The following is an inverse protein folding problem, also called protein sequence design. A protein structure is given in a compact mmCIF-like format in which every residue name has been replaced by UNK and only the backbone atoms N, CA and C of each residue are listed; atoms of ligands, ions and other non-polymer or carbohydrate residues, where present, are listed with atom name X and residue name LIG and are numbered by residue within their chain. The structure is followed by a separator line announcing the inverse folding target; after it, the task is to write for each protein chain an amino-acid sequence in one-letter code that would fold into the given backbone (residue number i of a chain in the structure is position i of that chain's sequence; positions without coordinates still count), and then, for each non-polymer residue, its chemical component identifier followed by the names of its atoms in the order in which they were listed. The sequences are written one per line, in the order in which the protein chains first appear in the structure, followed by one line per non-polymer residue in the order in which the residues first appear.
data_IF_761020625678
#
_entry.id   IF_761020625678
#
_cell.length_a   1.000
_cell.length_b   1.000
_cell.length_c   1.000
_cell.angle_alpha   90.00
_cell.angle_beta   90.00
_cell.angle_gamma   90.00
#
_symmetry.space_group_name_H-M   'P 1'
#
loop_
_entity.id
_entity.type
_entity.pdbx_description
1 polymer ?
#
# COMPACT_ATOMS: atom_id res chain seq x y z
N UNK A 1 -13.89 -4.50 1.19
CA UNK A 1 -14.42 -4.72 2.42
C UNK A 1 -13.65 -4.89 3.21
N UNK A 2 -12.25 -5.23 3.84
CA UNK A 2 -12.03 -5.02 5.26
C UNK A 2 -11.63 -3.19 5.55
N UNK A 3 -11.17 -2.98 3.97
CA UNK A 3 -11.30 -1.22 3.70
C UNK A 3 -11.85 -0.26 4.76
N UNK A 4 -13.48 -0.72 4.00
CA UNK A 4 -14.58 -0.19 4.27
C UNK A 4 -14.96 -0.05 5.71
N UNK A 5 -15.03 -1.97 6.54
CA UNK A 5 -15.18 -1.54 7.47
C UNK A 5 -14.49 -1.10 8.48
N UNK A 6 -13.05 -0.74 8.28
CA UNK A 6 -12.07 -0.06 9.39
C UNK A 6 -12.72 1.44 8.84
N UNK A 7 -12.80 1.95 7.69
CA UNK A 7 -13.46 3.39 7.53
C UNK A 7 -14.73 3.53 8.34
N UNK A 8 -15.64 2.81 8.44
CA UNK A 8 -16.89 2.31 9.06
C UNK A 8 -16.30 2.99 10.87
N UNK A 9 -15.81 1.98 11.21
CA UNK A 9 -15.23 1.86 12.99
C UNK A 9 -14.20 2.83 13.06
N UNK A 10 -13.96 3.96 12.24
CA UNK A 10 -12.72 4.88 12.62
C UNK A 10 -13.84 6.30 12.72
N UNK A 11 -14.90 6.07 11.73
CA UNK A 11 -15.66 6.86 12.22
C UNK A 11 -16.93 6.94 13.13
N UNK A 12 -17.36 5.47 13.29
CA UNK A 12 -18.02 5.69 14.79
C UNK A 12 -16.97 5.83 15.88
N UNK A 13 -15.68 5.72 16.39
CA UNK A 13 -15.04 6.22 17.06
C UNK A 13 -14.64 7.49 17.51
N UNK A 14 -14.98 8.24 16.15
CA UNK A 14 -13.99 9.46 16.19
C UNK A 14 -14.49 10.58 15.28
N UNK A 15 -15.72 10.22 14.67
CA UNK A 15 -16.50 11.51 14.48
C UNK A 15 -17.73 12.09 14.86
N UNK A 16 -18.18 13.05 14.94
CA UNK A 16 -19.29 13.39 15.64
C UNK A 16 -20.32 12.95 14.63
N UNK A 17 -20.54 13.18 13.33
CA UNK A 17 -21.61 12.90 12.52
C UNK A 17 -20.96 11.66 11.80
N UNK A 18 -21.35 10.61 10.95
CA UNK A 18 -20.94 9.77 9.87
C UNK A 18 -21.78 10.28 8.36
N UNK A 19 -20.67 10.46 7.70
CA UNK A 19 -21.15 11.59 6.12
C UNK A 19 -20.98 9.82 5.19
N UNK A 20 -22.07 9.01 5.48
CA UNK A 20 -22.09 7.69 4.39
C UNK A 20 -21.88 8.39 2.97
N UNK A 21 -21.87 9.47 2.09
CA UNK A 21 -21.80 9.69 0.73
C UNK A 21 -20.12 9.41 1.17
N UNK A 22 -19.53 10.38 1.64
CA UNK A 22 -18.21 10.50 1.88
C UNK A 22 -17.27 8.95 1.66
N UNK A 23 -18.06 8.23 2.98
CA UNK A 23 -17.51 6.81 3.17
C UNK A 23 -17.01 5.94 1.54
N UNK A 24 -18.51 6.18 1.62
CA UNK A 24 -18.97 5.51 0.32
C UNK A 24 -17.98 5.66 -0.85
N UNK A 25 -17.79 6.96 -1.20
CA UNK A 25 -16.98 7.76 -2.04
C UNK A 25 -15.47 7.05 -2.12
N UNK A 26 -14.91 7.35 -0.97
CA UNK A 26 -13.36 6.81 -0.39
C UNK A 26 -13.24 5.22 -0.84
N UNK A 27 -14.33 4.45 0.04
CA UNK A 27 -14.32 3.37 -0.45
C UNK A 27 -14.25 3.19 -1.65
N UNK A 28 -14.68 3.08 -2.54
CA UNK A 28 -15.37 3.25 -4.15
C UNK A 28 -13.44 3.86 -4.56
N UNK A 29 -12.74 4.65 -4.28
CA UNK A 29 -11.82 5.57 -4.76
C UNK A 29 -10.53 4.26 -4.39
N UNK A 30 -10.65 3.66 -3.09
CA UNK A 30 -9.61 2.61 -2.60
C UNK A 30 -9.85 1.36 -3.50
N UNK A 31 -11.16 0.91 -3.80
CA UNK A 31 -11.83 -0.11 -4.30
C UNK A 31 -11.02 0.03 -5.65
N UNK A 32 -11.28 1.09 -6.45
CA UNK A 32 -10.89 1.39 -7.85
C UNK A 32 -9.51 0.93 -8.09
N UNK A 33 -8.66 1.92 -7.48
CA UNK A 33 -7.28 1.63 -7.12
C UNK A 33 -6.77 0.56 -6.79
N UNK A 34 -7.29 -0.22 -6.31
CA UNK A 34 -6.26 -1.42 -5.63
C UNK A 34 -7.10 -2.86 -6.91
N UNK A 35 -7.62 -2.48 -7.17
CA UNK A 35 -8.35 -3.14 -8.49
C UNK A 35 -7.45 -3.00 -10.04
N UNK A 36 -7.56 -1.65 -10.31
CA UNK A 36 -6.45 -1.68 -10.97
C UNK A 36 -5.01 -1.96 -11.02
N UNK A 37 -4.32 -1.73 -9.80
CA UNK A 37 -3.09 -2.57 -9.24
C UNK A 37 -3.04 -3.90 -9.22
N UNK A 38 -3.93 -4.74 -8.64
CA UNK A 38 -4.57 -5.89 -8.34
C UNK A 38 -4.40 -6.59 -9.58
N UNK A 39 -5.30 -5.97 -10.61
CA UNK A 39 -5.42 -6.39 -12.80
C UNK A 39 -4.42 -6.47 -12.95
N UNK A 40 -3.65 -5.20 -12.61
CA UNK A 40 -2.36 -5.00 -13.35
C UNK A 40 -0.89 -5.46 -13.19
N UNK A 41 -1.29 -6.11 -11.84
CA UNK A 41 0.29 -6.45 -11.36
C UNK A 41 -0.02 -8.03 -10.97
N UNK A 42 -0.78 -8.93 -10.64
CA UNK A 42 -1.28 -9.87 -10.55
C UNK A 42 -0.94 -10.99 -11.71
N UNK A 43 -0.27 -12.19 -11.38
CA UNK A 43 0.45 -12.87 -12.40
C UNK A 43 -0.66 -13.18 -12.86
N UNK A 44 -1.33 -13.40 -13.97
CA UNK A 44 -1.28 -14.03 -15.26
C UNK A 44 -0.91 -15.43 -15.52
N UNK A 45 -1.25 -16.81 -15.34
CA UNK A 45 -0.49 -17.75 -15.78
C UNK A 45 -0.50 -17.94 -17.27
N UNK A 46 -1.64 -17.28 -18.07
CA UNK A 46 -1.68 -17.52 -19.76
C UNK A 46 -0.51 -16.87 -20.56
N UNK A 47 -0.37 -17.49 -21.60
CA UNK A 47 0.72 -16.50 -22.67
C UNK A 47 -0.07 -15.64 -23.36
N UNK A 48 -1.34 -14.99 -22.79
CA UNK A 48 -2.27 -13.86 -23.63
C UNK A 48 -3.23 -13.29 -22.59
N UNK A 49 -2.02 -12.20 -22.39
CA UNK A 49 -2.52 -10.95 -21.63
C UNK A 49 -2.91 -9.84 -22.22
N UNK A 50 -4.28 -9.26 -22.21
CA UNK A 50 -4.68 -8.10 -22.74
C UNK A 50 -4.35 -6.63 -22.22
N UNK A 51 -3.00 -6.66 -21.41
CA UNK A 51 -2.58 -5.61 -21.43
C UNK A 51 -1.50 -4.59 -21.96
N UNK A 52 -1.67 -3.60 -22.98
CA UNK A 52 -0.98 -3.40 -23.73
C UNK A 52 0.07 -2.16 -22.78
N UNK A 53 0.14 -1.93 -21.78
CA UNK A 53 1.19 -1.01 -20.99
C UNK A 53 2.45 -1.33 -20.62
N UNK A 54 3.11 -2.74 -20.93
CA UNK A 54 4.33 -3.27 -20.95
C UNK A 54 4.31 -4.38 -21.82
N UNK A 55 4.93 -3.67 -22.93
CA UNK A 55 5.17 -4.64 -24.72
C UNK A 55 7.34 -4.99 -24.32
N UNK A 56 7.17 -5.47 -22.98
CA UNK A 56 8.65 -5.56 -22.40
C UNK A 56 8.91 -7.07 -23.35
N UNK A 57 9.83 -7.78 -23.65
CA UNK A 57 10.35 -8.80 -23.51
C UNK A 57 10.28 -9.81 -22.35
N UNK A 58 10.03 -10.94 -22.47
CA UNK A 58 9.13 -12.18 -21.43
C UNK A 58 9.90 -11.95 -20.27
N UNK A 59 11.59 -12.08 -20.20
CA UNK A 59 12.89 -12.51 -19.33
C UNK A 59 12.71 -11.29 -18.50
N UNK A 60 12.21 -10.13 -18.66
CA UNK A 60 12.21 -8.27 -17.83
C UNK A 60 10.96 -8.23 -16.68
N UNK A 61 9.71 -9.06 -17.21
CA UNK A 61 8.70 -8.84 -16.82
C UNK A 61 8.81 -9.44 -15.22
N UNK A 62 9.51 -10.41 -15.02
CA UNK A 62 9.81 -10.50 -13.26
C UNK A 62 10.77 -9.79 -12.49
N UNK A 63 11.83 -9.30 -13.02
CA UNK A 63 12.91 -8.34 -12.71
C UNK A 63 12.20 -6.92 -12.08
N UNK A 64 11.56 -6.85 -13.34
CA UNK A 64 10.55 -5.77 -13.22
C UNK A 64 9.68 -5.78 -12.12
N UNK A 65 8.38 -6.47 -11.93
CA UNK A 65 7.39 -6.37 -10.97
C UNK A 65 7.67 -6.57 -10.16
N UNK A 66 9.38 -7.25 -9.89
CA UNK A 66 10.02 -7.67 -8.14
C UNK A 66 10.05 -5.87 -7.87
N UNK A 67 10.78 -5.21 -8.51
CA UNK A 67 11.22 -3.91 -8.34
C UNK A 67 10.07 -2.98 -8.05
N UNK A 68 9.02 -2.94 -8.89
CA UNK A 68 7.83 -2.13 -9.02
C UNK A 68 7.33 -2.50 -7.16
N UNK A 69 7.09 -3.98 -6.85
CA UNK A 69 6.66 -4.18 -5.77
C UNK A 69 7.51 -3.72 -4.29
N UNK A 70 8.91 -3.71 -4.75
CA UNK A 70 9.92 -3.19 -3.88
C UNK A 70 9.75 -1.40 -3.69
N UNK A 71 9.76 -0.86 -4.81
CA UNK A 71 9.63 0.60 -4.61
C UNK A 71 8.09 0.76 -3.90
N UNK A 72 7.08 0.37 -4.22
CA UNK A 72 5.94 0.24 -3.64
C UNK A 72 5.69 0.24 -2.28
N UNK A 73 6.83 -1.03 -1.58
CA UNK A 73 6.83 -1.03 -0.61
C UNK A 73 7.31 -0.02 0.34
N UNK A 74 8.75 0.08 -0.34
CA UNK A 74 9.13 0.68 0.52
C UNK A 74 8.45 2.74 0.93
N UNK A 75 8.21 2.45 -0.21
CA UNK A 75 7.27 4.31 -0.56
C UNK A 75 6.45 4.13 0.53
N UNK A 76 5.32 3.32 0.40
CA UNK A 76 4.66 3.28 1.98
C UNK A 76 4.76 2.49 2.56
N UNK A 77 5.62 2.42 3.24
CA UNK A 77 6.35 1.69 4.42
C UNK A 77 6.87 2.67 5.18
N UNK A 78 7.59 3.87 4.40
CA UNK A 78 8.65 5.05 4.93
C UNK A 78 7.35 6.23 4.63
N UNK A 79 6.23 6.26 4.31
CA UNK A 79 5.17 7.14 4.46
C UNK A 79 4.49 6.73 5.81
N UNK A 80 4.10 5.56 6.02
CA UNK A 80 3.42 5.39 7.10
C UNK A 80 4.66 5.31 8.24
N UNK A 81 5.45 5.16 8.12
CA UNK A 81 6.30 6.23 9.69
C UNK A 81 6.22 7.35 9.73
N UNK A 82 6.66 8.14 8.50
CA UNK A 82 6.27 9.44 8.86
C UNK A 82 5.28 9.88 9.40
N UNK A 83 4.01 9.52 8.30
CA UNK A 83 3.03 9.71 8.96
C UNK A 83 2.43 9.41 10.46
N UNK A 84 3.31 8.38 10.87
CA UNK A 84 2.51 7.86 12.65
C UNK A 84 3.16 9.23 13.44
N UNK A 85 4.15 9.57 12.63
CA UNK A 85 5.34 10.24 13.52
C UNK A 85 4.99 11.82 13.66
N UNK A 86 4.66 12.22 12.07
CA UNK A 86 4.51 13.61 12.25
C UNK A 86 3.64 13.86 11.79
N UNK A 87 2.03 13.19 11.75
CA UNK A 87 1.37 14.00 11.38
C UNK A 87 0.08 13.76 12.72
N UNK A 88 -0.84 14.37 12.59
CA UNK A 88 -1.68 14.85 13.74
C UNK A 88 -2.55 13.35 13.81
N UNK A 89 -3.56 13.05 14.81
CA UNK A 89 -3.87 11.62 14.78
C UNK A 89 -5.22 11.59 13.86
N UNK A 90 -5.75 12.36 14.07
CA UNK A 90 -6.84 12.69 13.34
C UNK A 90 -6.12 12.38 11.61
N UNK A 91 -5.02 13.38 11.10
CA UNK A 91 -4.38 12.75 10.01
C UNK A 91 -3.83 11.05 9.41
N UNK A 92 -3.30 10.72 10.52
CA UNK A 92 -2.67 9.58 10.84
C UNK A 92 -3.63 8.18 10.91
N UNK A 93 -5.07 8.30 11.05
CA UNK A 93 -6.15 7.57 11.13
C UNK A 93 -6.87 7.36 9.64
N UNK A 94 -6.84 8.15 8.81
CA UNK A 94 -7.15 8.53 7.62
C UNK A 94 -6.05 7.82 6.22
N UNK A 95 -5.05 8.25 6.65
CA UNK A 95 -4.02 7.55 5.95
C UNK A 95 -3.32 6.32 6.15
N UNK A 96 -3.44 5.82 7.47
CA UNK A 96 -2.52 4.54 7.95
C UNK A 96 -3.26 3.20 7.54
N UNK A 97 -4.29 3.47 7.35
CA UNK A 97 -4.51 1.78 6.54
C UNK A 97 -5.00 1.63 5.00
N UNK A 98 -5.02 2.73 4.35
CA UNK A 98 -4.45 2.41 2.96
C UNK A 98 -3.06 2.19 2.75
N UNK A 99 -2.36 2.74 3.09
CA UNK A 99 -0.28 2.83 3.41
C UNK A 99 -0.18 1.33 3.85
N UNK A 100 -0.84 1.15 5.14
CA UNK A 100 -0.73 -0.43 5.57
C UNK A 100 -0.72 -1.44 4.56
N UNK A 101 -1.88 -1.19 4.11
CA UNK A 101 -2.45 -2.47 3.11
C UNK A 101 -1.23 -2.53 1.82
N UNK A 102 -1.62 -1.65 1.20
CA UNK A 102 -0.17 -1.80 0.09
C UNK A 102 1.35 -2.07 -0.05
N UNK A 103 1.63 -1.58 1.86
CA UNK A 103 2.94 -2.03 2.06
C UNK A 103 2.78 -3.86 2.49
N UNK A 104 1.80 -4.30 3.10
CA UNK A 104 1.70 -5.66 3.55
C UNK A 104 1.76 -6.65 2.16
N UNK A 105 0.41 -6.17 1.11
CA UNK A 105 0.74 -6.51 -0.36
C UNK A 105 1.85 -6.48 -1.15
N UNK A 106 2.66 -5.33 -1.08
CA UNK A 106 3.80 -5.46 -1.58
C UNK A 106 4.72 -6.17 -1.20
N UNK A 107 4.99 -6.35 0.47
CA UNK A 107 5.96 -6.93 0.85
C UNK A 107 5.89 -9.20 0.65
N UNK A 108 4.10 -9.03 0.49
CA UNK A 108 3.69 -10.63 0.71
C UNK A 108 4.09 -10.80 -0.83
N UNK A 109 4.37 -9.81 -1.62
CA UNK A 109 4.57 -10.33 -3.19
C UNK A 109 5.79 -10.31 -3.47
N UNK A 110 7.21 -10.27 -2.60
CA UNK A 110 8.39 -9.92 -2.56
C UNK A 110 9.13 -11.44 -2.83
N UNK A 111 9.82 -11.63 -3.26
CA UNK A 111 10.72 -12.73 -2.98
C UNK A 111 11.39 -11.98 -1.33
N UNK A 112 11.75 -13.39 -0.43
CA UNK A 112 12.19 -13.51 0.70
C UNK A 112 13.10 -12.71 0.70
N UNK A 113 14.44 -12.93 0.03
CA UNK A 113 15.78 -11.95 0.12
C UNK A 113 15.22 -9.99 -0.07
N UNK A 114 14.29 -9.61 -1.00
CA UNK A 114 14.16 -8.47 -1.28
C UNK A 114 12.92 -8.07 -0.08
N UNK A 115 12.09 -8.62 0.38
CA UNK A 115 11.05 -8.38 1.70
C UNK A 115 12.44 -8.33 2.88
N UNK A 116 13.21 -8.65 2.67
CA UNK A 116 14.13 -8.76 4.08
C UNK A 116 14.58 -7.59 3.83
N UNK A 117 15.39 -6.67 2.74
CA UNK A 117 15.62 -6.07 2.35
C UNK A 117 15.02 -4.20 2.33
N UNK A 118 13.80 -4.84 1.82
CA UNK A 118 12.73 -4.06 2.19
C UNK A 118 12.73 -3.17 3.59
N UNK A 119 12.62 -4.38 4.51
CA UNK A 119 12.29 -4.30 5.86
C UNK A 119 13.50 -3.17 6.33
N UNK A 120 15.04 -4.15 6.00
CA UNK A 120 16.04 -3.54 6.61
C UNK A 120 16.08 -1.90 5.95
N UNK A 121 15.74 -1.42 5.17
CA UNK A 121 15.98 -0.39 4.50
C UNK A 121 14.49 0.55 4.88
N UNK A 122 13.75 0.26 5.80
CA UNK A 122 12.30 0.84 6.89
C UNK A 122 13.22 1.07 8.20
N UNK A 123 13.94 -0.12 8.36
CA UNK A 123 14.53 0.02 9.90
C UNK A 123 15.96 1.18 9.55
N UNK A 124 16.53 1.24 8.61
CA UNK A 124 17.28 2.14 8.43
C UNK A 124 16.81 3.69 8.25
N UNK A 125 15.88 3.72 7.64
CA UNK A 125 15.31 5.27 7.08
C UNK A 125 14.74 5.35 9.17
N UNK A 126 14.28 4.63 9.82
CA UNK A 126 13.68 4.64 11.54
C UNK A 126 14.64 5.12 12.10
N UNK A 127 15.63 4.44 11.77
CA UNK A 127 17.24 5.44 12.92
C UNK A 127 17.70 6.45 12.00
N UNK A 128 17.42 6.70 10.80
CA UNK A 128 18.07 8.03 10.18
C UNK A 128 17.76 9.68 10.86
N UNK A 129 16.34 8.89 10.97
CA UNK A 129 15.08 9.74 10.79
C UNK A 129 15.11 10.12 12.43
N UNK A 130 15.85 9.33 13.32
CA UNK A 130 15.48 10.06 14.88
C UNK A 130 14.06 9.49 15.51
N UNK A 131 13.10 8.67 14.79
CA UNK A 131 11.74 8.68 15.03
C UNK A 131 11.97 7.62 16.08
N UNK A 132 11.63 7.94 17.12
CA UNK A 132 11.19 7.19 18.76
C UNK A 132 9.87 6.13 18.18
N UNK A 133 10.17 5.22 18.24
CA UNK A 133 8.95 4.03 18.44
C UNK A 133 8.23 4.25 20.08
N UNK A 134 7.24 4.78 19.87
CA UNK A 134 6.39 5.41 21.27
C UNK A 134 5.32 3.89 21.48
#
# INVERSE_FOLDING_TARGET
MLHFTFDVLVQHQYATDISWPLVCLRAARAWMVFFFLFYALHPYPSHDAPLPLLTLPSHCHYPLRQAIFLGLGLVSACRLVFVSNAAGYLATMKQTPPLACLCLWAVIELHLPLAVLCLALVALYIHLADYHIK
#
